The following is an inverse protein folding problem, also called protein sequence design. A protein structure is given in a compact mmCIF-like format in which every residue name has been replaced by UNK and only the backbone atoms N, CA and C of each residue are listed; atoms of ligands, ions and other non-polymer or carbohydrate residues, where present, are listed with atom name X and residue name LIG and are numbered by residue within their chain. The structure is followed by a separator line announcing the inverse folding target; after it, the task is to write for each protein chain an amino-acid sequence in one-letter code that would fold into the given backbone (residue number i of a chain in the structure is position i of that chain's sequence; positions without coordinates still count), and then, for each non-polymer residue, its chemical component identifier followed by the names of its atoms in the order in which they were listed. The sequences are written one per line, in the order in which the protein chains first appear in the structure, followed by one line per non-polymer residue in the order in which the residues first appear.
data_IF_859929023632
#
_entry.id   IF_859929023632
#
_cell.length_a   1.000
_cell.length_b   1.000
_cell.length_c   1.000
_cell.angle_alpha   90.00
_cell.angle_beta   90.00
_cell.angle_gamma   90.00
#
_symmetry.space_group_name_H-M   'P 1'
#
loop_
_entity.id
_entity.type
_entity.pdbx_description
1 polymer ?
#
# COMPACT_ATOMS: atom_id res chain seq x y z
N UNK A 1 -13.88 10.37 -46.70
CA UNK A 1 -13.46 10.97 -45.51
C UNK A 1 -13.13 9.06 -44.80
N UNK A 2 -12.02 8.88 -44.51
CA UNK A 2 -11.61 7.88 -44.06
C UNK A 2 -12.41 7.35 -42.67
N UNK A 3 -13.53 6.62 -42.25
CA UNK A 3 -13.97 6.07 -41.01
C UNK A 3 -12.96 5.50 -40.71
N UNK A 4 -12.43 6.03 -39.40
CA UNK A 4 -11.70 5.60 -38.27
C UNK A 4 -12.74 4.56 -37.52
N UNK A 5 -12.49 3.12 -37.58
CA UNK A 5 -13.04 2.22 -36.37
C UNK A 5 -12.59 2.64 -34.71
N UNK A 6 -13.67 2.04 -34.23
CA UNK A 6 -13.30 2.60 -32.68
C UNK A 6 -12.05 1.46 -32.03
N UNK A 7 -11.50 1.80 -31.35
CA UNK A 7 -10.06 1.33 -30.47
C UNK A 7 -10.74 0.79 -29.44
N UNK A 8 -10.29 -0.29 -28.93
CA UNK A 8 -11.18 -1.16 -27.36
C UNK A 8 -9.70 -1.25 -26.53
N UNK A 9 -9.41 -0.62 -25.80
CA UNK A 9 -8.41 -0.71 -24.84
C UNK A 9 -8.75 -1.76 -23.17
N UNK A 10 -8.34 -3.00 -23.74
CA UNK A 10 -8.57 -4.06 -22.60
C UNK A 10 -8.09 -3.70 -21.00
N UNK A 11 -8.56 -3.81 -19.95
CA UNK A 11 -7.85 -3.09 -18.94
C UNK A 11 -8.07 -3.59 -17.38
N UNK A 12 -7.18 -3.72 -16.35
CA UNK A 12 -7.05 -4.79 -15.07
C UNK A 12 -7.40 -4.14 -14.33
N UNK A 13 -7.84 -4.40 -13.17
CA UNK A 13 -7.46 -3.72 -11.62
C UNK A 13 -6.54 -4.62 -10.77
N UNK A 14 -5.96 -5.99 -10.96
CA UNK A 14 -5.37 -6.37 -9.60
C UNK A 14 -4.01 -5.41 -9.01
N UNK A 15 -3.17 -4.84 -9.78
CA UNK A 15 -2.11 -3.64 -9.11
C UNK A 15 -2.01 -2.72 -10.10
N UNK A 16 -3.07 -1.99 -9.98
CA UNK A 16 -2.86 -0.20 -10.79
C UNK A 16 -1.72 0.72 -10.07
N UNK A 17 -0.78 0.72 -10.24
CA UNK A 17 -0.20 2.19 -9.92
C UNK A 17 -1.18 3.26 -9.54
N UNK A 18 -1.19 4.36 -8.87
CA UNK A 18 -1.97 5.69 -8.61
C UNK A 18 -1.92 6.08 -10.25
N UNK A 19 -0.85 6.76 -10.47
CA UNK A 19 -0.76 7.01 -11.86
C UNK A 19 -1.59 6.09 -13.26
N UNK A 20 -1.12 5.07 -13.02
CA UNK A 20 -2.19 4.09 -14.31
C UNK A 20 -3.49 4.33 -13.65
N UNK A 21 -3.86 4.01 -12.70
CA UNK A 21 -5.27 4.41 -12.30
C UNK A 21 -5.86 5.79 -12.32
N UNK A 22 -5.18 6.86 -12.06
CA UNK A 22 -5.68 8.19 -12.51
C UNK A 22 -6.31 8.17 -14.47
N UNK A 23 -5.18 7.80 -15.09
CA UNK A 23 -5.06 7.45 -16.70
C UNK A 23 -5.99 6.95 -16.93
N UNK A 24 -6.33 5.77 -16.43
CA UNK A 24 -7.30 4.77 -17.04
C UNK A 24 -8.82 5.50 -17.03
N UNK A 25 -9.23 5.11 -14.86
CA UNK A 25 -10.69 5.13 -14.28
C UNK A 25 -10.88 6.61 -14.26
N UNK A 26 -10.47 7.67 -14.42
CA UNK A 26 -10.18 9.14 -14.03
C UNK A 26 -10.08 10.05 -14.97
N UNK A 27 -10.74 9.78 -16.38
CA UNK A 27 -10.68 10.63 -17.58
C UNK A 27 -9.17 11.00 -18.31
N UNK A 28 -8.17 10.30 -18.03
CA UNK A 28 -7.02 10.41 -18.84
C UNK A 28 -7.20 9.65 -19.98
N UNK A 29 -7.67 8.33 -20.24
CA UNK A 29 -7.78 7.83 -21.27
C UNK A 29 -9.19 8.13 -22.12
N UNK A 30 -9.95 8.90 -21.67
CA UNK A 30 -11.71 9.22 -21.63
C UNK A 30 -11.33 10.49 -22.67
N UNK A 31 -10.33 11.45 -22.59
CA UNK A 31 -9.99 12.52 -23.38
C UNK A 31 -9.56 12.57 -24.96
N UNK A 32 -9.24 11.26 -24.78
CA UNK A 32 -9.06 10.83 -26.31
C UNK A 32 -10.18 10.54 -27.36
N UNK A 33 -9.95 10.43 -28.34
CA UNK A 33 -11.43 10.00 -29.33
C UNK A 33 -10.88 8.79 -30.14
N UNK A 34 -11.85 7.87 -29.81
CA UNK A 34 -11.86 6.74 -30.36
C UNK A 34 -11.29 5.52 -29.52
N UNK A 35 -10.95 6.26 -28.16
CA UNK A 35 -10.80 4.98 -27.27
C UNK A 35 -11.52 5.02 -26.28
N UNK A 36 -11.99 3.29 -25.98
CA UNK A 36 -12.90 2.45 -24.96
C UNK A 36 -12.09 2.10 -24.21
N UNK A 37 -12.61 2.13 -22.96
CA UNK A 37 -11.82 0.95 -22.12
C UNK A 37 -12.63 0.30 -21.04
N UNK A 38 -12.26 -0.84 -21.19
CA UNK A 38 -12.83 -2.36 -20.68
C UNK A 38 -12.17 -2.81 -19.45
N UNK A 39 -12.95 -2.99 -18.42
CA UNK A 39 -11.91 -3.54 -16.96
C UNK A 39 -12.46 -4.97 -16.71
N UNK A 40 -11.49 -5.73 -16.68
CA UNK A 40 -10.89 -7.36 -17.01
C UNK A 40 -10.09 -7.35 -15.86
N UNK A 41 -10.67 -8.14 -14.73
CA UNK A 41 -10.23 -8.53 -12.78
C UNK A 41 -9.10 -9.43 -13.04
N UNK A 42 -7.89 -8.91 -13.05
CA UNK A 42 -6.92 -9.90 -12.61
C UNK A 42 -5.74 -9.80 -13.68
N UNK A 43 -6.04 -9.59 -14.96
CA UNK A 43 -5.33 -9.14 -15.80
C UNK A 43 -3.81 -7.95 -15.81
N UNK A 44 -3.15 -7.75 -16.84
CA UNK A 44 -2.68 -6.27 -16.72
C UNK A 44 -3.13 -5.18 -17.65
N UNK A 45 -2.65 -4.44 -17.38
CA UNK A 45 -3.44 -2.87 -18.26
C UNK A 45 -2.72 -3.21 -19.89
N UNK A 46 -3.24 -3.34 -20.87
CA UNK A 46 -2.86 -3.35 -21.85
C UNK A 46 -3.30 -2.53 -23.14
N UNK A 47 -2.47 -1.43 -23.98
CA UNK A 47 -3.47 -0.61 -24.86
C UNK A 47 -3.57 -1.78 -26.10
N UNK A 48 -4.61 -1.90 -26.74
CA UNK A 48 -4.63 -2.57 -28.29
C UNK A 48 -5.00 -1.17 -28.82
N UNK A 49 -4.20 -1.54 -30.23
CA UNK A 49 -4.56 -0.79 -31.22
C UNK A 49 -4.86 -1.36 -32.36
N UNK A 50 -5.87 -1.59 -32.80
CA UNK A 50 -6.97 -2.00 -34.23
C UNK A 50 -6.24 -1.13 -35.29
N UNK A 51 -6.37 -1.61 -36.58
CA UNK A 51 -6.07 -1.00 -37.76
C UNK A 51 -6.80 -2.13 -38.77
N UNK A 52 -8.13 -0.97 -39.12
CA UNK A 52 -9.22 -1.79 -40.16
C UNK A 52 -9.17 -3.52 -39.51
N UNK A 53 -9.51 -3.35 -38.34
CA UNK A 53 -10.30 -3.85 -37.71
C UNK A 53 -9.28 -5.34 -36.97
N UNK A 54 -8.10 -5.19 -37.42
CA UNK A 54 -6.85 -6.20 -37.04
C UNK A 54 -6.00 -5.39 -36.03
N UNK A 55 -5.90 -6.11 -34.93
CA UNK A 55 -4.63 -6.14 -33.91
C UNK A 55 -3.10 -5.83 -34.38
N UNK A 56 -2.93 -4.64 -34.49
CA UNK A 56 -1.49 -4.15 -34.87
C UNK A 56 -1.09 -3.89 -34.13
N UNK A 57 -0.92 -3.40 -32.57
CA UNK A 57 0.34 -3.60 -31.90
C UNK A 57 -0.56 -3.32 -30.33
N UNK A 58 0.49 -4.25 -29.37
CA UNK A 58 0.02 -4.32 -27.81
C UNK A 58 1.15 -3.69 -27.31
N UNK A 59 0.64 -2.44 -26.33
CA UNK A 59 1.58 -1.96 -25.07
C UNK A 59 1.13 -2.07 -23.89
N UNK A 60 2.17 -2.50 -22.92
CA UNK A 60 1.70 -2.80 -21.74
C UNK A 60 2.46 -1.35 -21.00
N UNK A 61 0.74 -0.48 -20.48
CA UNK A 61 1.06 0.87 -19.72
C UNK A 61 1.40 0.48 -18.46
N UNK A 62 1.46 -0.45 -17.46
CA UNK A 62 2.10 -0.83 -16.30
C UNK A 62 3.59 -0.26 -16.59
N UNK A 63 4.36 -0.99 -17.63
CA UNK A 63 5.64 -0.31 -17.42
C UNK A 63 5.46 1.36 -17.68
N UNK A 64 4.88 2.31 -17.53
CA UNK A 64 5.17 3.49 -17.81
C UNK A 64 4.69 4.24 -16.60
N UNK A 65 5.71 4.74 -15.77
CA UNK A 65 5.46 5.01 -14.41
C UNK A 65 4.29 6.24 -14.28
N UNK A 66 4.41 7.09 -15.04
CA UNK A 66 3.82 8.98 -14.65
C UNK A 66 3.01 8.86 -15.95
N UNK A 67 2.10 9.90 -15.16
CA UNK A 67 0.63 9.91 -16.18
C UNK A 67 1.28 10.81 -17.39
N UNK A 68 1.97 11.99 -17.39
CA UNK A 68 2.51 11.96 -18.61
C UNK A 68 2.66 11.68 -19.77
N UNK A 69 3.79 10.45 -19.32
CA UNK A 69 4.30 9.81 -20.28
C UNK A 69 3.17 8.72 -21.22
N UNK A 70 2.45 8.35 -20.33
CA UNK A 70 1.27 8.08 -20.95
C UNK A 70 0.61 8.49 -22.44
N UNK A 71 0.44 9.91 -21.55
CA UNK A 71 -0.39 11.22 -22.58
C UNK A 71 0.45 11.35 -23.62
N UNK A 72 1.43 11.31 -23.54
CA UNK A 72 2.45 11.34 -24.66
C UNK A 72 2.91 10.58 -25.66
N UNK A 73 2.66 9.07 -24.92
CA UNK A 73 2.89 8.01 -25.68
C UNK A 73 1.26 8.28 -26.49
N UNK A 74 0.20 8.29 -26.33
CA UNK A 74 -0.84 8.51 -27.16
C UNK A 74 -0.79 9.40 -28.06
N UNK A 75 -0.66 10.23 -27.95
CA UNK A 75 -0.16 11.57 -28.99
C UNK A 75 1.11 11.02 -29.90
N UNK A 76 1.91 10.18 -29.57
CA UNK A 76 2.99 9.67 -30.24
C UNK A 76 2.50 9.01 -31.31
N UNK A 77 1.45 7.60 -31.03
CA UNK A 77 0.72 6.76 -31.74
C UNK A 77 -0.46 7.13 -32.35
N UNK A 78 -0.53 8.97 -32.20
CA UNK A 78 -1.54 9.54 -33.20
C UNK A 78 -3.03 9.67 -32.91
N UNK A 79 -3.09 9.37 -31.73
CA UNK A 79 -4.64 9.43 -30.74
C UNK A 79 -4.58 10.98 -30.84
N UNK A 80 -5.95 11.18 -31.44
CA UNK A 80 -6.72 12.78 -31.39
C UNK A 80 -7.33 13.02 -30.03
N UNK A 81 -6.72 14.23 -29.26
CA UNK A 81 -7.20 14.69 -27.89
C UNK A 81 -8.90 15.53 -28.20
N UNK A 82 -9.94 15.27 -27.76
CA UNK A 82 -10.83 15.91 -27.50
C UNK A 82 -11.28 17.41 -27.91
N UNK A 83 -12.02 18.23 -28.06
CA UNK A 83 -12.26 19.44 -27.85
C UNK A 83 -11.31 20.06 -26.66
N UNK A 84 -10.74 20.71 -26.18
CA UNK A 84 -9.94 21.43 -25.04
C UNK A 84 -10.74 21.77 -24.26
N UNK A 85 -12.09 22.06 -24.29
CA UNK A 85 -13.18 22.20 -23.25
C UNK A 85 -13.82 21.04 -22.61
N UNK A 86 -14.06 20.08 -22.86
CA UNK A 86 -14.09 18.67 -22.81
C UNK A 86 -13.11 18.04 -21.87
N UNK A 87 -12.19 18.40 -22.88
CA UNK A 87 -10.92 17.31 -21.70
C UNK A 87 -10.55 18.68 -20.29
N UNK A 88 -11.06 19.55 -20.44
CA UNK A 88 -10.40 20.12 -19.22
C UNK A 88 -12.18 19.86 -18.29
N UNK A 89 -13.37 19.61 -18.66
CA UNK A 89 -13.86 18.76 -17.88
C UNK A 89 -13.89 17.57 -17.15
N UNK A 90 -13.22 16.68 -18.40
CA UNK A 90 -13.19 15.22 -17.66
C UNK A 90 -12.00 15.36 -16.97
N UNK A 91 -10.86 16.08 -17.00
CA UNK A 91 -10.01 15.92 -16.24
C UNK A 91 -10.11 16.52 -14.47
N UNK A 92 -11.25 17.72 -14.91
CA UNK A 92 -11.72 18.39 -13.32
C UNK A 92 -12.62 17.11 -12.81
N UNK A 93 -13.56 16.24 -13.53
CA UNK A 93 -14.52 15.57 -12.90
C UNK A 93 -13.54 14.44 -12.53
N UNK A 94 -12.68 13.71 -12.87
CA UNK A 94 -11.41 12.81 -12.68
C UNK A 94 -10.74 13.26 -12.04
N UNK A 95 -10.28 14.55 -11.67
CA UNK A 95 -8.97 14.64 -10.47
C UNK A 95 -10.02 14.68 -8.95
N UNK A 96 -10.93 15.11 -9.00
CA UNK A 96 -12.54 15.35 -8.20
C UNK A 96 -13.01 13.65 -7.64
N UNK A 97 -13.08 12.67 -8.44
CA UNK A 97 -13.40 11.63 -8.22
C UNK A 97 -12.23 10.71 -7.78
N UNK A 98 -11.03 11.01 -8.27
CA UNK A 98 -9.52 10.25 -7.57
C UNK A 98 -9.39 10.95 -6.83
N UNK A 99 -9.77 11.99 -5.88
CA UNK A 99 -9.32 12.92 -4.35
C UNK A 99 -10.33 11.82 -3.64
N UNK A 100 -12.02 11.88 -4.44
CA UNK A 100 -12.49 11.22 -2.81
C UNK A 100 -12.49 9.53 -2.66
N UNK A 101 -12.03 9.13 -3.83
CA UNK A 101 -12.12 7.45 -3.97
C UNK A 101 -10.55 7.34 -2.53
N UNK A 102 -9.37 7.86 -3.28
CA UNK A 102 -8.40 8.27 -2.22
C UNK A 102 -8.72 8.43 -0.32
N UNK A 103 -9.36 9.58 -0.02
CA UNK A 103 -9.58 9.71 1.41
C UNK A 103 -10.78 8.54 1.85
N UNK A 104 -11.49 7.82 0.93
CA UNK A 104 -12.43 7.22 0.97
C UNK A 104 -11.67 5.43 1.70
N UNK A 105 -10.16 5.70 0.97
CA UNK A 105 -9.59 4.44 1.05
C UNK A 105 -8.69 4.76 2.16
N UNK A 106 -8.31 6.08 2.73
CA UNK A 106 -7.40 6.28 4.18
C UNK A 106 -8.59 6.48 4.86
N UNK A 107 -9.92 7.27 5.67
CA UNK A 107 -10.46 6.91 6.27
C UNK A 107 -10.77 5.22 6.33
N UNK A 108 -11.22 4.40 5.63
CA UNK A 108 -11.34 2.70 5.64
C UNK A 108 -10.50 2.03 6.51
N UNK A 109 -8.58 2.34 6.01
CA UNK A 109 -7.60 2.02 6.45
C UNK A 109 -7.91 2.56 8.00
N UNK A 110 -7.62 3.65 8.36
CA UNK A 110 -7.78 4.66 9.42
C UNK A 110 -8.36 3.69 10.81
N UNK A 111 -10.01 3.59 9.99
CA UNK A 111 -10.92 2.69 11.03
C UNK A 111 -10.60 1.73 10.78
N UNK A 112 -9.97 0.90 10.13
CA UNK A 112 -9.44 -0.77 10.29
C UNK A 112 -8.36 -0.78 11.49
N UNK A 113 -7.16 0.47 11.39
CA UNK A 113 -6.02 0.66 12.25
C UNK A 113 -6.54 0.98 13.63
N UNK A 114 -7.74 1.46 13.87
CA UNK A 114 -8.26 1.76 15.05
C UNK A 114 -9.01 0.68 15.57
N UNK A 115 -9.55 0.07 15.05
CA UNK A 115 -10.76 -1.45 15.45
C UNK A 115 -9.09 -2.20 15.65
N UNK A 116 -8.31 -2.43 14.96
CA UNK A 116 -6.76 -3.62 15.62
C UNK A 116 -6.71 -2.95 16.81
N UNK A 117 -6.09 -1.28 16.71
CA UNK A 117 -5.52 -0.85 18.13
C UNK A 117 -6.45 -1.11 19.40
N UNK A 118 -7.77 -1.17 19.35
CA UNK A 118 -8.66 -1.40 20.02
C UNK A 118 -8.99 -3.18 20.52
N UNK A 119 -8.62 -3.55 19.84
CA UNK A 119 -8.11 -5.17 20.06
C UNK A 119 -6.86 -5.68 20.69
N UNK A 120 -5.92 -5.12 20.16
CA UNK A 120 -4.71 -5.16 21.15
C UNK A 120 -4.71 -4.68 22.15
N UNK A 121 -5.39 -3.44 22.57
CA UNK A 121 -5.11 -2.65 23.82
C UNK A 121 -6.26 -3.81 25.02
N UNK A 122 -8.11 -4.02 24.34
CA UNK A 122 -8.69 -4.28 25.25
C UNK A 122 -8.42 -5.82 25.28
N UNK A 123 -7.88 -6.51 24.27
CA UNK A 123 -7.49 -8.30 24.77
C UNK A 123 -6.46 -8.32 25.87
N UNK A 124 -5.84 -7.36 26.70
CA UNK A 124 -4.91 -7.11 27.70
C UNK A 124 -5.93 -6.81 28.71
N UNK A 125 -6.86 -6.14 28.84
CA UNK A 125 -8.04 -5.98 29.96
C UNK A 125 -8.63 -7.01 30.35
N UNK A 126 -9.21 -7.94 29.60
CA UNK A 126 -10.01 -8.70 29.85
C UNK A 126 -9.63 -9.97 29.89
N UNK A 127 -9.43 -10.28 30.99
CA UNK A 127 -9.68 -11.52 31.76
C UNK A 127 -8.23 -12.90 31.17
N UNK A 128 -7.35 -12.39 31.51
CA UNK A 128 -6.10 -13.55 30.91
C UNK A 128 -4.83 -13.19 32.42
N UNK A 129 -5.26 -13.57 33.22
CA UNK A 129 -4.58 -13.34 34.33
C UNK A 129 -2.73 -13.69 34.08
N UNK A 130 -2.28 -12.50 33.99
CA UNK A 130 -0.80 -12.53 33.71
C UNK A 130 0.58 -13.46 34.81
N UNK A 131 -0.34 -13.87 35.36
CA UNK A 131 0.67 -14.90 35.60
C UNK A 131 1.01 -16.45 34.80
N UNK A 132 0.80 -15.85 33.34
CA UNK A 132 0.70 -17.35 31.73
C UNK A 132 2.40 -17.89 32.29
N UNK A 133 3.42 -17.82 33.35
CA UNK A 133 4.35 -18.91 32.87
C UNK A 133 4.47 -19.76 34.26
N UNK A 134 3.84 -19.37 35.23
CA UNK A 134 3.10 -20.22 36.26
C UNK A 134 1.91 -20.98 36.36
N UNK A 135 1.05 -20.08 35.60
CA UNK A 135 -0.35 -20.50 35.48
C UNK A 135 -0.18 -22.00 34.12
N UNK A 136 0.27 -21.63 33.56
CA UNK A 136 0.19 -22.42 32.22
C UNK A 136 0.62 -24.32 32.81
N UNK A 137 1.43 -24.09 33.31
CA UNK A 137 1.94 -25.22 34.11
C UNK A 137 0.64 -25.68 35.55
N UNK A 138 0.13 -25.06 36.02
CA UNK A 138 -0.60 -25.03 37.38
C UNK A 138 -2.05 -25.51 36.26
N UNK A 139 -2.80 -24.82 35.08
CA UNK A 139 -3.66 -24.98 34.35
C UNK A 139 -3.56 -26.50 34.06
N UNK A 140 -2.39 -26.80 33.44
CA UNK A 140 -2.22 -27.99 32.95
C UNK A 140 -2.47 -29.37 33.66
N UNK A 141 -1.27 -28.88 34.60
CA UNK A 141 -1.53 -30.06 36.05
C UNK A 141 -3.24 -30.17 36.59
N UNK A 142 -4.22 -28.82 36.72
CA UNK A 142 -5.52 -28.88 36.79
C UNK A 142 -6.44 -29.46 35.99
N UNK A 143 -5.95 -29.39 34.80
CA UNK A 143 -6.25 -30.30 33.64
C UNK A 143 -6.42 -31.72 33.47
N UNK A 144 -5.05 -32.05 33.82
CA UNK A 144 -4.82 -33.47 34.21
C UNK A 144 -5.19 -34.12 35.26
N UNK A 145 -5.74 -33.32 36.28
CA UNK A 145 -6.59 -34.29 37.38
C UNK A 145 -7.51 -34.20 37.48
N UNK A 146 -8.27 -33.09 36.43
CA UNK A 146 -9.84 -33.46 36.05
C UNK A 146 -10.30 -34.11 35.02
N UNK A 147 -9.14 -34.96 34.53
CA UNK A 147 -9.10 -35.88 33.60
C UNK A 147 -8.92 -37.13 34.61
N UNK A 148 -8.87 -37.24 35.66
CA UNK A 148 -7.96 -38.46 36.45
C UNK A 148 -7.05 -38.90 36.20
N UNK A 149 -6.03 -38.23 35.46
CA UNK A 149 -4.68 -38.92 35.34
C UNK A 149 -3.89 -38.51 36.52
N UNK A 150 -3.52 -39.91 37.10
CA UNK A 150 -1.98 -39.59 37.87
C UNK A 150 -1.34 -39.04 37.98
N UNK A 151 -0.34 -37.59 38.20
CA UNK A 151 0.79 -37.16 38.00
C UNK A 151 1.67 -37.57 38.97
N UNK A 152 2.56 -38.35 38.45
CA UNK A 152 3.45 -39.02 39.08
C UNK A 152 4.97 -37.93 39.33
N UNK A 153 5.53 -37.84 40.03
CA UNK A 153 7.09 -36.45 40.52
C UNK A 153 7.44 -36.70 39.41
N UNK A 154 8.29 -37.79 38.30
CA UNK A 154 8.88 -37.65 37.04
C UNK A 154 7.95 -36.65 35.86
N UNK A 155 6.72 -36.90 35.57
CA UNK A 155 6.14 -36.24 34.98
C UNK A 155 5.84 -34.47 35.35
N UNK A 156 6.22 -33.74 36.46
CA UNK A 156 6.30 -32.58 36.97
C UNK A 156 7.97 -32.19 36.55
N UNK A 157 8.72 -32.71 36.85
CA UNK A 157 10.28 -32.20 36.39
C UNK A 157 10.52 -32.64 34.84
N UNK A 158 9.90 -33.19 34.39
CA UNK A 158 10.01 -33.48 32.80
C UNK A 158 9.26 -32.08 32.36
N UNK A 159 8.03 -31.12 32.76
CA UNK A 159 7.36 -30.49 32.58
C UNK A 159 8.38 -29.06 32.63
N UNK A 160 8.66 -29.11 33.77
CA UNK A 160 10.01 -28.24 34.42
C UNK A 160 10.80 -28.24 33.33
N UNK A 161 11.69 -28.96 32.78
CA UNK A 161 13.30 -29.00 32.22
C UNK A 161 12.84 -28.33 30.51
N UNK A 162 11.46 -28.84 30.14
CA UNK A 162 10.85 -28.65 29.03
C UNK A 162 10.84 -26.97 29.01
N UNK A 163 10.21 -26.48 29.89
CA UNK A 163 9.70 -24.87 29.96
C UNK A 163 11.15 -24.12 30.07
N UNK A 164 12.03 -24.53 30.83
CA UNK A 164 13.16 -24.00 31.50
C UNK A 164 13.81 -24.15 29.22
N UNK A 165 13.96 -25.43 29.26
CA UNK A 165 14.45 -25.13 27.79
C UNK A 165 13.94 -24.14 26.53
N UNK A 166 12.56 -23.76 26.55
CA UNK A 166 11.64 -23.26 26.01
C UNK A 166 12.12 -21.53 26.38
N UNK A 167 12.34 -21.58 27.36
CA UNK A 167 12.79 -20.00 27.92
C UNK A 167 14.13 -19.89 27.15
N UNK A 168 15.07 -20.83 27.52
CA UNK A 168 16.55 -20.58 26.89
C UNK A 168 16.10 -19.53 25.43
N UNK A 169 15.46 -20.98 24.22
CA UNK A 169 15.40 -20.54 23.42
C UNK A 169 15.03 -18.94 23.23
N UNK A 170 13.88 -18.78 23.57
CA UNK A 170 12.96 -17.28 23.65
C UNK A 170 14.36 -16.13 23.84
N UNK A 171 14.94 -16.43 25.23
CA UNK A 171 16.43 -15.39 25.37
C UNK A 171 17.08 -15.44 24.10
N UNK A 172 17.08 -16.24 23.57
CA UNK A 172 18.68 -16.64 22.10
C UNK A 172 17.96 -16.16 21.28
N UNK A 173 16.49 -16.07 21.07
CA UNK A 173 15.95 -15.56 19.89
C UNK A 173 15.96 -13.90 20.19
N UNK A 174 15.69 -13.35 21.47
CA UNK A 174 15.77 -11.68 21.37
C UNK A 174 16.96 -11.25 21.13
N UNK A 175 18.23 -11.94 21.43
CA UNK A 175 19.50 -11.86 20.98
C UNK A 175 19.91 -11.18 19.53
N UNK A 176 19.15 -12.40 17.88
CA UNK A 176 19.35 -11.91 17.09
C UNK A 176 18.25 -11.41 16.13
N UNK A 177 18.12 -10.33 16.92
CA UNK A 177 17.42 -9.18 15.81
C UNK A 177 18.61 -9.23 15.11
N UNK A 178 18.58 -9.39 13.64
CA UNK A 178 19.83 -9.35 12.71
C UNK A 178 19.79 -7.39 12.65
N UNK A 179 21.73 -7.25 12.87
CA UNK A 179 21.82 -6.44 12.20
C UNK A 179 21.46 -5.35 11.29
N UNK A 180 21.20 -5.71 10.33
CA UNK A 180 20.60 -5.43 9.30
C UNK A 180 19.39 -4.69 9.63
N UNK A 181 18.62 -4.88 10.65
CA UNK A 181 17.37 -4.28 10.97
C UNK A 181 17.46 -2.70 11.61
N UNK A 182 18.78 -3.23 12.79
CA UNK A 182 18.97 -1.99 13.10
C UNK A 182 19.80 -0.89 12.21
N UNK A 183 20.46 -1.36 11.37
CA UNK A 183 21.40 -0.21 10.51
C UNK A 183 20.47 0.33 9.07
N UNK A 184 19.06 -0.17 9.17
CA UNK A 184 17.83 0.32 8.39
C UNK A 184 17.00 1.59 9.54
N UNK A 185 17.11 1.11 10.60
CA UNK A 185 16.36 2.53 11.98
C UNK A 185 17.67 3.74 11.85
N UNK A 186 18.50 3.40 11.65
CA UNK A 186 19.83 4.76 11.88
C UNK A 186 19.60 4.96 10.55
N UNK A 187 19.50 4.52 9.67
CA UNK A 187 19.34 5.32 7.89
C UNK A 187 18.42 5.95 7.73
N UNK A 188 17.40 5.03 8.33
CA UNK A 188 16.07 5.92 8.52
C UNK A 188 15.77 6.99 9.11
N UNK A 189 16.92 7.56 10.70
CA UNK A 189 16.99 8.40 10.96
C UNK A 189 17.84 9.52 10.63
N UNK A 190 19.06 9.42 9.99
CA UNK A 190 19.96 10.34 9.24
C UNK A 190 18.89 10.88 8.47
N UNK A 191 18.97 10.20 7.32
CA UNK A 191 17.40 10.78 5.97
C UNK A 191 16.18 11.86 6.39
N UNK A 192 15.85 11.10 7.51
CA UNK A 192 14.60 12.63 8.37
C UNK A 192 15.47 13.63 8.54
N UNK A 193 16.79 13.25 9.80
CA UNK A 193 17.30 14.29 9.77
C UNK A 193 17.62 15.29 8.95
N UNK A 194 17.83 15.22 7.54
CA UNK A 194 18.74 15.33 6.58
C UNK A 194 17.33 16.35 5.72
N UNK A 195 16.14 15.83 5.25
CA UNK A 195 15.43 16.48 4.93
C UNK A 195 14.52 17.58 5.62
N UNK A 196 14.64 17.54 7.00
CA UNK A 196 14.84 18.47 8.17
C UNK A 196 15.42 19.51 7.97
N UNK A 197 16.39 19.51 7.47
CA UNK A 197 17.92 20.64 7.40
C UNK A 197 17.70 21.15 6.20
N UNK A 198 17.29 20.41 5.35
CA UNK A 198 17.00 20.70 4.19
C UNK A 198 15.92 22.43 4.20
N UNK A 199 14.73 21.45 4.68
CA UNK A 199 12.78 22.55 4.58
C UNK A 199 13.55 23.91 5.91
N UNK A 200 14.16 23.59 6.72
CA UNK A 200 14.57 24.78 7.51
C UNK A 200 15.19 25.83 6.39
N UNK A 201 16.99 24.84 5.96
CA UNK A 201 17.40 26.13 4.78
C UNK A 201 16.48 26.69 3.92
N UNK A 202 15.60 25.87 3.05
CA UNK A 202 14.53 26.97 2.25
C UNK A 202 13.72 27.77 2.79
N UNK A 203 13.39 27.48 4.15
CA UNK A 203 12.44 28.82 4.97
C UNK A 203 13.70 29.67 5.10
N UNK A 204 14.73 29.66 5.48
CA UNK A 204 15.64 30.82 5.73
C UNK A 204 15.76 31.79 4.36
N UNK A 205 15.63 30.98 3.50
CA UNK A 205 15.97 31.60 2.02
C UNK A 205 14.39 32.40 1.65
N UNK A 206 13.87 31.77 1.81
CA UNK A 206 12.41 32.65 1.47
C UNK A 206 12.19 33.65 2.18
N UNK A 207 12.36 33.77 3.67
CA UNK A 207 11.95 34.34 4.84
C UNK A 207 13.38 35.92 4.32
N UNK A 208 14.78 35.88 3.51
CA UNK A 208 15.51 36.55 3.09
C UNK A 208 14.96 37.42 1.50
N UNK A 209 14.02 36.77 0.75
CA UNK A 209 13.55 36.97 -0.36
C UNK A 209 12.51 38.10 0.21
N UNK A 210 11.44 37.89 1.02
CA UNK A 210 10.38 38.61 1.66
C UNK A 210 10.48 39.70 2.32
N UNK A 211 11.86 39.85 2.68
CA UNK A 211 12.66 41.18 3.33
C UNK A 211 13.28 42.14 2.56
N UNK A 212 13.80 41.46 1.44
CA UNK A 212 14.65 42.38 0.55
C UNK A 212 13.55 43.64 -0.52
N UNK A 213 12.34 43.58 -0.35
CA UNK A 213 11.59 44.45 -1.17
C UNK A 213 11.06 45.35 -0.05
N UNK A 214 11.70 45.75 0.82
CA UNK A 214 11.25 47.28 2.01
C UNK A 214 12.38 48.31 1.40
N UNK A 215 13.43 48.43 0.86
CA UNK A 215 14.36 49.33 0.79
C UNK A 215 14.38 50.20 -0.95
#
# INVERSE_FOLDING_TARGET
MRNLSPLLMLLSVLFLTPELKRFVKYGGADSFENVEVEFQKGKKAILIIYHDGDEREQVELQAIPTYQEMRDMMLEKGFQLKAPEEVARITQEGDAAFEEDMEGRRKRQEQSRERMNKFKTGSASTGGDSNGAASTIQDALKKMKDSGVKITAEMIRKLEEEHKEQSRIDQQTQDVLPAEEQISKEQMREWKLQQWKEIQEQRKLANVEATGDEL
#
